data_IF_011381384396
#
_entry.id   IF_011381384396
#
_cell.length_a   1.000
_cell.length_b   1.000
_cell.length_c   1.000
_cell.angle_alpha   90.00
_cell.angle_beta   90.00
_cell.angle_gamma   90.00
#
_symmetry.space_group_name_H-M   'P 1'
#
loop_
_entity.id
_entity.type
_entity.pdbx_description
1 polymer ?
#
# COMPACT_ATOMS: atom_id res chain seq x y z
N UNK A 1 12.20 12.16 -12.19
CA UNK A 1 12.92 11.10 -12.26
C UNK A 1 12.06 10.04 -11.71
N UNK A 2 11.05 10.16 -10.11
CA UNK A 2 10.81 8.74 -10.12
C UNK A 2 9.44 8.43 -10.91
N UNK A 3 8.48 9.05 -11.28
CA UNK A 3 7.83 8.23 -11.94
C UNK A 3 8.40 7.76 -13.32
N UNK A 4 9.20 7.57 -13.54
CA UNK A 4 9.46 7.06 -14.40
C UNK A 4 10.66 5.64 -14.25
N UNK A 5 10.87 5.71 -12.84
CA UNK A 5 11.93 5.03 -12.34
C UNK A 5 12.22 3.24 -12.22
N UNK A 6 10.56 3.06 -12.66
CA UNK A 6 10.35 1.36 -12.97
C UNK A 6 10.60 1.07 -14.26
N UNK A 7 10.95 1.86 -15.21
CA UNK A 7 11.32 1.72 -16.80
C UNK A 7 12.53 1.79 -17.09
N UNK A 8 13.29 2.83 -16.72
CA UNK A 8 14.58 3.00 -16.68
C UNK A 8 15.52 1.51 -16.32
N UNK A 9 15.47 0.59 -15.69
CA UNK A 9 15.65 -1.07 -15.09
C UNK A 9 15.39 -1.62 -16.31
N UNK A 10 13.81 -1.77 -17.18
CA UNK A 10 13.71 -2.26 -18.05
C UNK A 10 14.17 -2.37 -19.75
N UNK A 11 14.72 -0.95 -19.62
CA UNK A 11 15.49 0.14 -20.80
C UNK A 11 17.29 -0.58 -20.82
N UNK A 12 17.30 -1.09 -19.41
CA UNK A 12 18.28 -1.67 -19.44
C UNK A 12 19.68 0.00 -18.96
N UNK A 13 19.03 0.96 -18.22
CA UNK A 13 19.64 2.25 -17.68
C UNK A 13 19.85 1.82 -16.50
N UNK A 14 20.88 1.87 -16.13
CA UNK A 14 21.90 2.29 -14.58
C UNK A 14 21.02 2.89 -13.69
N UNK A 15 20.29 2.53 -12.56
CA UNK A 15 19.95 3.13 -11.76
C UNK A 15 20.50 3.61 -9.89
N UNK A 16 21.70 2.78 -9.94
CA UNK A 16 22.82 2.52 -8.70
C UNK A 16 21.61 2.53 -8.09
N UNK A 17 21.99 3.60 -6.55
CA UNK A 17 21.82 3.61 -5.23
C UNK A 17 19.91 3.73 -5.37
N UNK A 18 19.51 3.85 -6.34
CA UNK A 18 17.99 4.05 -6.83
C UNK A 18 17.23 3.22 -7.32
N UNK A 19 17.78 1.90 -7.61
CA UNK A 19 17.06 1.06 -8.11
C UNK A 19 16.52 0.15 -7.29
N UNK A 20 15.62 0.48 -6.40
CA UNK A 20 14.88 -0.30 -5.00
C UNK A 20 13.58 0.73 -5.69
N UNK A 21 13.56 2.18 -6.17
CA UNK A 21 12.66 3.27 -6.73
C UNK A 21 11.45 3.00 -7.51
N UNK A 22 11.61 1.66 -8.45
CA UNK A 22 10.50 1.28 -8.84
C UNK A 22 9.13 0.85 -8.77
N UNK A 23 8.97 0.46 -7.58
CA UNK A 23 7.92 -0.06 -6.54
C UNK A 23 7.30 1.78 -6.36
N UNK A 24 8.10 2.97 -5.77
CA UNK A 24 7.88 4.58 -5.45
C UNK A 24 7.00 4.46 -7.10
N UNK A 25 7.49 4.69 -8.25
CA UNK A 25 7.32 4.85 -9.32
C UNK A 25 5.73 4.18 -9.69
N UNK A 26 5.78 2.92 -8.94
CA UNK A 26 4.09 2.50 -9.90
C UNK A 26 3.26 3.02 -9.31
N UNK A 27 3.24 3.47 -7.58
CA UNK A 27 2.28 4.10 -6.51
C UNK A 27 2.06 5.24 -7.00
N UNK A 28 3.65 6.03 -7.46
CA UNK A 28 3.14 7.68 -7.83
C UNK A 28 2.40 7.61 -9.24
N UNK A 29 2.36 6.51 -10.40
CA UNK A 29 1.48 6.17 -11.39
C UNK A 29 0.35 5.50 -11.34
N UNK A 30 0.16 4.81 -10.34
CA UNK A 30 -1.13 4.50 -9.71
C UNK A 30 -2.24 5.56 -9.30
N UNK A 31 -1.69 6.44 -8.13
CA UNK A 31 -2.55 7.70 -7.56
C UNK A 31 -2.50 8.83 -8.53
N UNK A 32 -1.78 8.80 -9.53
CA UNK A 32 -2.18 10.01 -10.56
C UNK A 32 -3.05 8.87 -11.47
N UNK A 33 -3.25 7.85 -11.54
CA UNK A 33 -4.10 7.07 -13.37
C UNK A 33 -5.44 6.83 -12.39
N UNK A 34 -5.10 6.20 -11.28
CA UNK A 34 -6.50 5.85 -10.73
C UNK A 34 -7.53 6.47 -10.24
N UNK A 35 -7.14 7.93 -9.69
CA UNK A 35 -8.48 8.48 -9.34
C UNK A 35 -9.27 9.28 -10.91
N UNK A 36 -8.44 9.44 -11.77
CA UNK A 36 -9.38 9.75 -12.87
C UNK A 36 -10.13 8.03 -13.66
N UNK A 37 -9.23 7.75 -13.80
CA UNK A 37 -10.15 6.35 -14.24
C UNK A 37 -11.43 5.86 -13.17
N UNK A 38 -11.26 5.75 -12.06
CA UNK A 38 -12.35 6.04 -10.84
C UNK A 38 -13.75 7.19 -11.45
N UNK A 39 -13.21 7.55 -11.59
CA UNK A 39 -14.36 9.22 -11.72
C UNK A 39 -15.20 9.22 -12.96
N UNK A 40 -14.04 8.45 -14.05
CA UNK A 40 -15.05 8.29 -15.15
C UNK A 40 -16.06 6.74 -14.95
N UNK A 41 -15.47 5.42 -14.37
CA UNK A 41 -16.28 4.90 -14.50
C UNK A 41 -17.39 5.02 -13.40
N UNK A 42 -17.15 5.47 -12.52
CA UNK A 42 -18.07 6.25 -11.53
C UNK A 42 -19.28 7.24 -12.05
N UNK A 43 -19.01 7.86 -13.14
CA UNK A 43 -19.88 8.36 -14.04
C UNK A 43 -20.25 7.50 -14.99
N UNK A 44 -20.12 6.43 -15.74
CA UNK A 44 -20.40 6.13 -16.24
C UNK A 44 -21.44 4.81 -15.83
N UNK A 45 -20.89 3.85 -14.73
CA UNK A 45 -21.68 3.06 -14.24
C UNK A 45 -21.86 3.14 -12.73
N UNK A 46 -23.58 3.33 -12.47
CA UNK A 46 -24.12 3.76 -11.41
C UNK A 46 -24.40 2.41 -10.16
N UNK A 47 -24.29 1.54 -10.85
CA UNK A 47 -24.37 0.20 -9.96
C UNK A 47 -22.67 -0.28 -9.07
N UNK A 48 -22.96 0.07 -7.40
CA UNK A 48 -21.08 -0.36 -7.47
C UNK A 48 -20.99 -2.00 -7.58
N UNK A 49 -22.21 -2.91 -7.09
CA UNK A 49 -21.44 -4.28 -8.31
C UNK A 49 -20.82 -4.55 -9.14
N UNK A 50 -21.81 -3.94 -9.82
CA UNK A 50 -21.40 -3.94 -11.68
C UNK A 50 -19.75 -3.59 -11.66
N UNK A 51 -19.73 -2.47 -10.97
CA UNK A 51 -18.24 -1.28 -11.12
C UNK A 51 -17.27 -2.36 -10.19
N UNK A 52 -17.60 -2.45 -9.29
CA UNK A 52 -16.57 -4.27 -8.83
C UNK A 52 -16.75 -5.31 -9.57
N UNK A 53 -17.32 -5.45 -10.78
CA UNK A 53 -16.97 -6.79 -11.25
C UNK A 53 -16.46 -6.40 -12.54
N UNK A 54 -16.18 -4.98 -12.65
CA UNK A 54 -15.82 -4.71 -13.95
C UNK A 54 -14.16 -4.35 -13.61
N UNK A 55 -13.94 -3.61 -12.76
CA UNK A 55 -12.55 -3.92 -11.95
C UNK A 55 -12.24 -5.10 -11.64
N UNK A 56 -13.07 -6.05 -11.02
CA UNK A 56 -12.10 -7.23 -10.82
C UNK A 56 -12.17 -8.09 -12.57
N UNK A 57 -12.83 -7.75 -13.29
CA UNK A 57 -12.47 -8.59 -14.45
C UNK A 57 -11.32 -7.74 -15.13
N UNK A 58 -11.39 -6.43 -15.20
CA UNK A 58 -10.10 -5.47 -15.41
C UNK A 58 -8.74 -6.69 -14.81
N UNK A 59 -8.30 -6.34 -13.08
CA UNK A 59 -7.65 -7.30 -12.50
C UNK A 59 -7.49 -8.52 -12.89
N UNK A 60 -8.50 -9.51 -13.67
CA UNK A 60 -7.98 -10.54 -14.17
C UNK A 60 -7.14 -10.47 -15.76
N UNK A 61 -7.70 -9.85 -16.76
CA UNK A 61 -7.54 -9.10 -17.44
C UNK A 61 -5.53 -9.07 -17.36
N UNK A 62 -5.37 -8.18 -16.47
CA UNK A 62 -3.73 -7.94 -16.21
C UNK A 62 -3.43 -8.77 -15.43
N UNK A 63 -4.10 -10.39 -14.66
CA UNK A 63 -2.92 -11.21 -14.45
C UNK A 63 -2.96 -11.68 -15.51
N UNK A 64 -4.01 -12.04 -16.13
CA UNK A 64 -3.32 -12.88 -17.93
C UNK A 64 -2.59 -12.36 -18.64
N UNK A 65 -2.46 -11.31 -18.90
CA UNK A 65 -1.22 -10.37 -19.79
C UNK A 65 0.12 -10.71 -18.69
N UNK A 66 0.29 -10.72 -17.24
CA UNK A 66 1.11 -11.07 -16.68
C UNK A 66 1.69 -11.97 -17.16
N UNK A 67 0.83 -13.49 -16.63
CA UNK A 67 1.22 -14.76 -17.29
C UNK A 67 1.02 -14.91 -19.14
N UNK A 68 0.77 -14.32 -19.80
CA UNK A 68 1.30 -14.54 -21.26
C UNK A 68 2.58 -13.99 -21.26
N UNK A 69 3.03 -12.84 -20.24
CA UNK A 69 4.27 -12.39 -20.78
C UNK A 69 5.36 -13.30 -19.88
N UNK A 70 4.95 -13.88 -18.82
CA UNK A 70 6.00 -15.55 -18.43
C UNK A 70 6.27 -16.19 -19.41
N UNK A 71 6.90 -15.99 -20.75
CA UNK A 71 7.57 -16.83 -21.67
C UNK A 71 8.94 -16.82 -21.44
N UNK A 72 9.60 -18.22 -22.07
CA UNK A 72 11.15 -18.30 -21.98
C UNK A 72 11.63 -17.77 -22.76
N UNK A 73 12.35 -16.24 -21.59
CA UNK A 73 13.60 -15.61 -22.47
C UNK A 73 13.02 -14.07 -22.67
N UNK A 74 11.91 -13.77 -21.39
CA UNK A 74 11.28 -12.31 -20.89
C UNK A 74 11.96 -12.17 -19.88
N UNK A 75 13.04 -11.11 -20.13
CA UNK A 75 13.68 -10.40 -18.81
C UNK A 75 12.96 -10.21 -17.83
N UNK A 76 13.28 -11.00 -15.92
CA UNK A 76 12.67 -11.15 -15.22
C UNK A 76 12.06 -9.95 -14.66
N UNK A 77 12.89 -8.62 -14.79
CA UNK A 77 13.35 -7.07 -14.97
C UNK A 77 11.76 -6.61 -15.49
N UNK A 78 11.65 -7.00 -16.09
CA UNK A 78 10.13 -6.47 -17.30
C UNK A 78 8.78 -6.86 -15.95
N UNK A 79 9.54 -8.42 -15.69
CA UNK A 79 8.13 -8.90 -15.07
C UNK A 79 8.18 -7.99 -14.03
N UNK A 80 9.38 -7.87 -13.05
CA UNK A 80 9.16 -7.07 -11.77
C UNK A 80 8.89 -5.97 -11.73
N UNK A 81 8.73 -4.97 -12.76
CA UNK A 81 9.28 -3.30 -12.78
C UNK A 81 8.12 -2.83 -13.59
N UNK A 82 7.08 -3.53 -14.50
CA UNK A 82 5.97 -2.95 -14.63
C UNK A 82 5.16 -2.69 -14.45
N UNK A 83 4.51 -1.46 -14.57
CA UNK A 83 2.96 -1.26 -13.79
C UNK A 83 1.83 -1.97 -14.29
N UNK A 84 2.03 -2.51 -15.69
CA UNK A 84 0.86 -3.51 -16.22
C UNK A 84 1.24 -4.72 -15.47
N UNK A 85 2.36 -4.98 -15.06
CA UNK A 85 2.42 -6.49 -14.53
C UNK A 85 2.23 -6.81 -13.04
N UNK A 86 1.74 -5.23 -12.51
CA UNK A 86 1.45 -5.33 -11.20
C UNK A 86 0.37 -4.38 -10.94
N UNK A 87 -0.71 -4.49 -12.55
CA UNK A 87 -1.99 -3.71 -12.48
C UNK A 87 -2.88 -4.66 -11.81
N UNK A 88 -2.94 -5.93 -11.73
CA UNK A 88 -3.77 -6.73 -11.05
C UNK A 88 -3.76 -6.79 -9.66
N UNK A 89 -2.47 -6.47 -8.67
CA UNK A 89 -2.43 -6.54 -7.46
C UNK A 89 -3.15 -5.46 -6.81
N UNK A 90 -3.04 -4.34 -7.22
CA UNK A 90 -3.25 -3.01 -7.53
C UNK A 90 -5.04 -3.17 -7.99
N UNK A 91 -5.74 -3.72 -8.67
CA UNK A 91 -6.62 -3.83 -9.42
C UNK A 91 -7.84 -4.61 -8.15
N UNK A 92 -6.83 -5.38 -7.87
CA UNK A 92 -7.89 -6.45 -6.69
C UNK A 92 -8.30 -5.65 -4.95
N UNK A 93 -7.35 -4.78 -4.87
CA UNK A 93 -7.42 -3.97 -4.08
C UNK A 93 -8.37 -3.18 -4.38
N UNK A 94 -8.11 -2.11 -5.56
CA UNK A 94 -9.66 -1.56 -5.53
C UNK A 94 -10.93 -2.24 -5.55
N UNK A 95 -11.20 -3.44 -6.37
CA UNK A 95 -12.40 -3.81 -6.06
C UNK A 95 -12.82 -4.49 -5.09
N UNK A 96 -11.63 -5.29 -3.83
CA UNK A 96 -12.01 -5.12 -2.86
C UNK A 96 -12.13 -3.86 -2.02
N UNK A 97 -12.13 -2.79 -2.38
CA UNK A 97 -12.44 -1.38 -1.66
C UNK A 97 -13.81 -0.95 -2.07
N UNK A 98 -14.11 -1.31 -3.31
CA UNK A 98 -15.30 -1.16 -3.67
C UNK A 98 -16.20 -2.19 -3.64
N UNK A 99 -16.50 -3.51 -3.09
CA UNK A 99 -16.89 -4.47 -2.44
C UNK A 99 -17.22 -4.00 -1.13
N UNK A 100 -16.02 -3.45 -0.51
CA UNK A 100 -16.41 -3.02 1.20
C UNK A 100 -17.56 -1.66 1.19
N UNK A 101 -17.55 -0.96 -0.14
CA UNK A 101 -17.89 0.28 0.17
C UNK A 101 -19.58 0.32 -0.70
N UNK A 102 -19.65 -1.03 -1.32
CA UNK A 102 -21.26 -1.42 -2.00
C UNK A 102 -21.89 -1.84 -0.58
N UNK A 103 -21.68 -1.76 0.69
CA UNK A 103 -22.19 -2.32 1.59
C UNK A 103 -22.68 -4.26 1.57
N UNK A 104 -22.26 -4.55 0.72
CA UNK A 104 -23.11 -6.30 0.48
C UNK A 104 -21.49 -6.68 1.49
N UNK A 105 -20.54 -6.59 1.93
CA UNK A 105 -19.96 -7.17 3.29
C UNK A 105 -20.54 -6.87 4.26
N UNK A 106 -21.38 -7.71 4.74
CA UNK A 106 -22.40 -7.62 6.22
C UNK A 106 -21.24 -7.87 7.29
N UNK A 107 -20.52 -6.78 7.24
CA UNK A 107 -19.77 -6.11 8.82
C UNK A 107 -20.85 -6.54 10.05
N UNK A 108 -22.35 -6.45 9.88
CA UNK A 108 -23.13 -6.51 11.37
C UNK A 108 -23.41 -8.41 11.41
N UNK A 109 -23.72 -8.82 10.56
CA UNK A 109 -23.88 -10.49 10.89
C UNK A 109 -22.62 -10.86 11.50
N UNK A 110 -22.69 -11.83 12.65
CA UNK A 110 -21.59 -12.10 13.57
C UNK A 110 -20.79 -13.73 12.38
N UNK A 111 -21.38 -14.57 11.72
CA UNK A 111 -21.50 -15.36 10.83
C UNK A 111 -20.59 -14.60 9.76
N UNK A 112 -20.93 -13.99 9.09
CA UNK A 112 -20.10 -13.09 8.18
C UNK A 112 -18.56 -12.07 8.52
N UNK A 113 -18.92 -12.02 9.25
CA UNK A 113 -17.80 -11.27 10.32
C UNK A 113 -16.76 -12.52 10.75
N UNK A 114 -16.88 -13.72 10.77
CA UNK A 114 -16.26 -14.75 11.51
C UNK A 114 -15.97 -15.21 10.00
N UNK A 115 -16.70 -15.14 9.22
CA UNK A 115 -15.66 -16.16 8.10
C UNK A 115 -14.61 -14.97 7.65
N UNK A 116 -15.28 -13.68 7.33
CA UNK A 116 -13.72 -12.92 7.10
C UNK A 116 -12.60 -11.98 8.07
N UNK A 117 -12.49 -12.76 9.14
CA UNK A 117 -11.62 -13.17 10.16
C UNK A 117 -11.25 -14.50 9.78
N UNK A 118 -11.75 -15.18 10.01
CA UNK A 118 -10.90 -16.98 9.14
C UNK A 118 -9.93 -16.42 7.90
N UNK A 119 -10.75 -15.83 6.92
CA UNK A 119 -9.94 -15.34 6.02
C UNK A 119 -8.85 -14.45 5.86
N UNK A 120 -8.80 -14.10 6.76
CA UNK A 120 -8.05 -12.76 7.52
C UNK A 120 -6.62 -13.45 7.89
N UNK A 121 -7.03 -14.37 8.35
CA UNK A 121 -6.05 -15.27 9.46
C UNK A 121 -5.00 -16.46 8.34
N UNK A 122 -5.85 -16.96 7.16
CA UNK A 122 -5.74 -17.26 6.22
C UNK A 122 -4.47 -16.34 5.49
N UNK A 123 -5.14 -15.64 4.92
CA UNK A 123 -4.25 -14.71 3.78
C UNK A 123 -3.25 -14.08 4.72
N UNK A 124 -3.06 -14.31 6.34
CA UNK A 124 -1.70 -13.61 7.26
C UNK A 124 -0.80 -15.03 7.42
N UNK A 125 -1.17 -15.89 7.57
CA UNK A 125 -0.70 -17.77 6.91
C UNK A 125 -0.13 -17.52 5.87
N UNK A 126 -0.73 -17.66 4.77
CA UNK A 126 -0.21 -17.16 3.02
C UNK A 126 0.72 -16.91 2.94
N UNK A 127 0.64 -15.17 3.28
CA UNK A 127 1.41 -14.37 3.09
C UNK A 127 3.26 -15.17 4.42
N UNK A 128 2.54 -15.61 5.14
CA UNK A 128 4.06 -15.91 5.95
C UNK A 128 4.48 -17.45 5.07
N UNK A 129 3.59 -18.11 4.53
CA UNK A 129 4.63 -19.07 3.92
C UNK A 129 4.97 -18.61 2.48
N UNK A 130 4.52 -18.03 2.02
CA UNK A 130 5.35 -17.26 1.01
C UNK A 130 6.15 -16.62 1.22
N UNK A 131 6.60 -15.80 1.80
CA UNK A 131 7.68 -15.14 2.34
C UNK A 131 8.33 -15.91 2.39
N UNK A 132 8.22 -17.24 3.91
CA UNK A 132 9.35 -18.23 3.73
C UNK A 132 9.72 -19.25 2.28
N UNK A 133 8.52 -18.99 1.38
CA UNK A 133 9.26 -19.77 0.06
C UNK A 133 9.84 -18.99 -1.05
N UNK A 134 10.21 -17.66 -0.30
CA UNK A 134 10.81 -16.96 -0.98
C UNK A 134 12.50 -16.91 -0.82
N UNK A 135 12.61 -16.92 0.43
CA UNK A 135 13.81 -17.20 0.81
C UNK A 135 14.75 -18.49 0.29
N UNK A 136 14.12 -19.48 -0.45
CA UNK A 136 14.82 -20.51 -0.85
C UNK A 136 15.11 -20.22 -2.21
N UNK A 137 16.34 -20.89 -3.07
CA UNK A 137 16.96 -20.62 -4.14
C UNK A 137 16.02 -21.10 -5.54
N UNK A 138 16.03 -20.43 -5.97
CA UNK A 138 14.46 -20.43 -7.06
C UNK A 138 13.15 -19.87 -6.34
N UNK A 139 13.04 -19.37 -5.43
CA UNK A 139 11.88 -18.86 -5.07
C UNK A 139 11.43 -17.25 -5.07
N UNK A 140 12.54 -16.75 -5.43
CA UNK A 140 11.97 -15.41 -6.94
C UNK A 140 11.15 -15.80 -8.03
N UNK A 141 11.13 -16.88 -8.70
CA UNK A 141 9.91 -17.32 -9.20
C UNK A 141 8.55 -17.32 -9.30
N UNK A 142 8.32 -17.14 -7.81
CA UNK A 142 6.93 -16.41 -7.15
C UNK A 142 6.46 -15.21 -7.41
N UNK A 143 7.31 -14.42 -8.53
CA UNK A 143 6.28 -13.38 -9.39
C UNK A 143 5.62 -13.60 -10.10
N UNK A 144 5.31 -14.70 -9.85
CA UNK A 144 4.19 -15.82 -11.00
C UNK A 144 3.16 -15.95 -9.98
N UNK A 145 3.35 -16.04 -8.26
CA UNK A 145 2.92 -15.87 -7.04
C UNK A 145 1.86 -14.82 -6.58
N UNK A 146 2.12 -13.77 -7.28
CA UNK A 146 2.04 -12.29 -7.12
C UNK A 146 0.50 -12.10 -6.86
N UNK A 147 -0.48 -12.98 -7.99
CA UNK A 147 -1.76 -13.11 -7.45
C UNK A 147 -2.09 -13.35 -6.31
N UNK A 148 -1.35 -14.88 -6.09
CA UNK A 148 -1.85 -15.06 -4.71
C UNK A 148 -1.27 -14.71 -3.64
N UNK A 149 -0.02 -13.75 -3.40
CA UNK A 149 -0.06 -12.39 -2.55
C UNK A 149 -0.77 -11.51 -2.38
N UNK A 150 -1.56 -10.90 -3.68
CA UNK A 150 -2.18 -9.74 -3.96
C UNK A 150 -3.67 -10.62 -3.08
N UNK A 151 -3.87 -11.39 -3.39
CA UNK A 151 -5.26 -12.03 -2.99
C UNK A 151 -5.34 -12.75 -1.19
N UNK A 152 -4.27 -12.96 -0.84
CA UNK A 152 -3.78 -13.12 0.66
C UNK A 152 -3.95 -11.44 1.38
N UNK A 153 -3.22 -10.92 0.53
CA UNK A 153 -3.03 -9.09 1.15
C UNK A 153 -4.30 -8.86 1.39
N UNK A 154 -5.33 -8.79 0.43
CA UNK A 154 -6.93 -8.72 0.23
C UNK A 154 -8.00 -8.90 1.24
N UNK A 155 -7.35 -10.35 1.48
CA UNK A 155 -7.75 -10.97 3.15
C UNK A 155 -7.43 -10.27 3.88
N UNK A 156 -6.16 -10.50 4.58
CA UNK A 156 -5.74 -9.50 5.75
C UNK A 156 -6.46 -7.87 5.84
N UNK A 157 -6.58 -7.47 4.81
CA UNK A 157 -6.43 -6.11 4.56
C UNK A 157 -8.09 -5.96 4.63
N UNK A 158 -8.88 -6.61 3.74
CA UNK A 158 -10.62 -6.71 4.48
C UNK A 158 -10.62 -6.95 5.53
N UNK A 159 -10.18 -8.19 6.53
CA UNK A 159 -10.17 -8.48 7.96
C UNK A 159 -9.96 -6.97 8.50
N UNK A 160 -8.69 -6.34 8.74
CA UNK A 160 -8.25 -5.65 9.33
C UNK A 160 -9.42 -4.17 9.22
N UNK A 161 -10.34 -4.32 8.31
CA UNK A 161 -11.68 -3.44 8.14
C UNK A 161 -12.91 -3.71 9.14
N UNK A 162 -12.41 -4.69 9.51
CA UNK A 162 -14.01 -5.39 10.36
C UNK A 162 -13.70 -5.01 11.85
N UNK A 163 -14.85 -4.64 12.51
CA UNK A 163 -15.12 -4.32 13.77
C UNK A 163 -14.68 -5.80 14.75
N UNK A 164 -13.71 -5.56 15.42
CA UNK A 164 -13.12 -6.31 16.08
C UNK A 164 -12.31 -7.75 15.55
N UNK A 165 -11.48 -7.20 14.54
CA UNK A 165 -10.45 -8.33 14.27
C UNK A 165 -9.38 -8.35 15.66
N UNK A 166 -8.81 -9.75 15.41
CA UNK A 166 -7.63 -9.65 16.28
C UNK A 166 -6.63 -9.64 15.66
N UNK A 167 -6.39 -9.44 14.49
CA UNK A 167 -5.21 -8.75 13.61
C UNK A 167 -5.09 -7.57 13.67
N UNK A 168 -6.01 -7.03 13.34
CA UNK A 168 -6.20 -5.23 13.97
C UNK A 168 -5.44 -5.03 15.37
N UNK A 169 -6.36 -5.97 16.06
CA UNK A 169 -5.51 -5.76 18.05
C UNK A 169 -4.47 -5.64 18.08
N UNK A 170 -3.86 -6.93 16.98
CA UNK A 170 -2.29 -7.54 17.23
C UNK A 170 -1.65 -6.51 16.24
N UNK A 171 -1.93 -5.49 15.20
CA UNK A 171 -1.09 -5.42 14.85
C UNK A 171 -1.16 -3.31 15.38
N UNK A 172 -2.50 -2.96 15.39
CA UNK A 172 -2.43 -1.76 16.52
C UNK A 172 -1.54 -1.31 18.04
N UNK A 173 -0.84 -2.05 18.11
CA UNK A 173 0.04 -2.45 19.04
C UNK A 173 1.20 -0.95 19.18
N UNK A 174 1.34 -0.17 20.25
CA UNK A 174 2.14 0.75 20.25
C UNK A 174 4.04 0.40 19.57
N UNK A 175 4.77 -0.73 19.65
CA UNK A 175 5.40 -0.99 18.58
C UNK A 175 5.58 -1.27 17.41
N UNK A 176 4.65 -2.09 16.56
CA UNK A 176 4.20 -2.32 15.61
C UNK A 176 3.89 -1.25 14.61
N UNK A 177 3.10 -0.28 15.53
CA UNK A 177 2.74 1.14 15.04
C UNK A 177 3.99 1.83 14.55
N UNK A 178 4.50 2.10 15.36
CA UNK A 178 6.06 2.46 15.74
C UNK A 178 6.75 2.35 14.54
N UNK A 179 7.22 1.21 13.93
CA UNK A 179 7.52 0.48 12.74
C UNK A 179 6.80 0.61 11.40
N UNK A 180 5.56 0.84 11.55
CA UNK A 180 4.58 1.32 10.43
C UNK A 180 5.07 2.80 10.42
N UNK A 181 4.95 3.28 11.14
CA UNK A 181 5.32 4.93 11.01
C UNK A 181 6.87 5.54 10.44
N UNK A 182 7.59 4.26 10.69
CA UNK A 182 9.13 4.98 10.01
C UNK A 182 9.16 3.82 9.19
N UNK A 183 8.14 2.76 8.40
CA UNK A 183 8.46 2.13 7.29
C UNK A 183 8.75 2.88 5.63
N UNK A 184 8.00 4.18 5.74
CA UNK A 184 8.41 4.70 4.26
C UNK A 184 10.20 5.24 4.18
N UNK A 185 10.34 5.82 5.64
CA UNK A 185 11.83 6.24 5.88
C UNK A 185 12.55 5.34 5.94
N UNK A 186 12.55 4.19 5.78
CA UNK A 186 13.24 2.67 6.08
C UNK A 186 13.21 2.40 4.92
N UNK A 187 12.39 1.97 4.11
CA UNK A 187 11.89 1.65 2.85
C UNK A 187 13.20 2.77 2.21
N UNK A 188 12.88 4.00 1.84
CA UNK A 188 13.94 4.73 0.81
C UNK A 188 15.63 4.68 1.22
N UNK A 189 15.55 4.79 2.89
CA UNK A 189 17.09 4.48 3.18
C UNK A 189 17.90 3.35 2.90
N UNK A 190 17.29 2.23 2.72
CA UNK A 190 17.77 0.85 3.25
C UNK A 190 18.62 0.52 1.74
N UNK A 191 18.09 0.73 1.18
CA UNK A 191 19.12 0.26 -0.61
C UNK A 191 20.33 1.21 -0.25
N UNK A 192 20.07 2.47 -0.22
CA UNK A 192 21.48 3.31 -0.40
C UNK A 192 22.33 3.33 0.52
N UNK A 193 22.12 2.68 2.29
CA UNK A 193 22.89 2.39 3.35
C UNK A 193 23.32 0.68 2.63
N UNK A 194 22.86 0.21 2.13
CA UNK A 194 23.15 -0.77 2.30
C UNK A 194 24.43 -1.05 0.67
N UNK A 195 23.82 -0.67 -0.14
CA UNK A 195 24.82 -0.28 -1.43
C UNK A 195 26.07 0.65 -0.97
N UNK A 196 25.48 1.75 -0.22
CA UNK A 196 27.24 2.00 0.95
C UNK A 196 27.91 1.38 2.02
N UNK A 197 27.52 0.61 2.80
CA UNK A 197 28.13 -0.63 3.38
C UNK A 197 28.58 -1.63 2.76
N UNK A 198 28.22 -1.95 1.39
CA UNK A 198 28.95 -2.96 0.73
C UNK A 198 27.89 -4.36 1.19
N UNK A 199 27.08 -3.76 1.54
CA UNK A 199 25.86 -4.84 2.00
C UNK A 199 24.92 -5.61 1.19
N UNK A 200 24.98 -4.64 -0.60
CA UNK A 200 24.64 -5.38 -1.31
C UNK A 200 25.77 -5.85 -1.97
N UNK A 201 25.51 -7.46 -2.44
CA UNK A 201 26.29 -8.18 -3.33
C UNK A 201 25.79 -8.87 -4.51
N UNK A 202 26.08 -8.93 -5.93
CA UNK A 202 25.64 -9.42 -6.65
C UNK A 202 27.01 -10.77 -6.74
N UNK A 203 27.90 -11.36 -5.78
CA UNK A 203 28.79 -12.09 -5.43
C UNK A 203 28.17 -13.24 -4.47
N UNK A 204 27.96 -14.58 -4.90
CA UNK A 204 27.35 -15.45 -3.91
C UNK A 204 28.17 -15.82 -2.48
N UNK A 205 29.23 -14.86 -2.15
CA UNK A 205 29.94 -14.70 -0.93
C UNK A 205 29.22 -14.26 0.17
N UNK A 206 28.91 -14.74 0.68
CA UNK A 206 28.32 -14.56 2.40
C UNK A 206 28.72 -13.72 2.93
N UNK A 207 28.00 -12.55 3.47
CA UNK A 207 28.12 -11.53 3.86
C UNK A 207 28.74 -11.28 5.54
N UNK A 208 29.43 -10.97 5.68
CA UNK A 208 29.64 -10.66 7.35
C UNK A 208 28.62 -10.02 8.08
N UNK A 209 27.77 -11.37 8.92
CA UNK A 209 26.64 -10.81 9.46
C UNK A 209 26.95 -9.69 10.41
N UNK A 210 28.06 -8.72 10.99
CA UNK A 210 28.16 -7.26 11.21
C UNK A 210 27.97 -6.26 10.02
N UNK A 211 28.03 -6.68 8.65
CA UNK A 211 27.73 -5.58 7.74
C UNK A 211 26.35 -5.84 7.66
N UNK A 212 25.74 -6.67 7.51
CA UNK A 212 24.27 -6.59 7.79
C UNK A 212 23.41 -6.28 8.52
N UNK A 213 24.05 -6.22 9.70
CA UNK A 213 23.56 -5.77 11.14
C UNK A 213 24.29 -4.63 11.19
N UNK A 214 25.25 -3.86 10.54
CA UNK A 214 25.58 -2.30 10.57
C UNK A 214 24.49 -1.77 9.27
N UNK A 215 24.46 -2.05 8.69
CA UNK A 215 23.22 -1.71 7.72
C UNK A 215 21.72 -1.59 8.45
N UNK A 216 21.35 -2.36 8.75
CA UNK A 216 19.84 -2.45 9.42
C UNK A 216 20.17 -1.37 10.53
N UNK A 217 20.96 -1.42 11.38
CA UNK A 217 21.46 -0.59 12.16
C UNK A 217 20.98 1.25 11.90
N UNK A 218 21.90 1.29 10.74
CA UNK A 218 22.05 2.76 10.31
C UNK A 218 20.77 2.65 9.46
N UNK A 219 20.22 1.73 8.71
CA UNK A 219 18.79 2.51 8.27
C UNK A 219 17.69 2.27 9.44
N UNK A 220 17.56 2.07 10.30
CA UNK A 220 16.94 2.23 11.26
C UNK A 220 16.67 3.79 11.83
N UNK A 221 18.35 3.78 12.21
CA UNK A 221 18.73 5.47 12.58
C UNK A 221 18.45 6.62 12.14
N UNK A 222 18.75 6.23 10.40
CA UNK A 222 18.69 7.24 9.33
C UNK A 222 17.01 7.71 9.19
N UNK A 223 16.36 6.53 9.40
CA UNK A 223 14.95 6.52 8.94
C UNK A 223 14.54 7.18 10.21
N UNK A 224 14.53 6.95 11.41
CA UNK A 224 13.72 7.80 12.20
C UNK A 224 14.54 9.32 12.32
N UNK A 225 15.31 9.73 11.96
CA UNK A 225 15.85 10.75 11.87
C UNK A 225 15.00 11.71 10.49
N UNK A 226 15.03 11.10 9.46
CA UNK A 226 14.39 11.44 8.61
C UNK A 226 12.66 11.57 8.53
N UNK A 227 12.55 10.28 9.45
CA UNK A 227 11.09 10.65 10.05
C UNK A 227 10.39 11.81 10.95
N UNK A 228 11.61 12.01 11.82
CA UNK A 228 11.37 13.39 12.41
C UNK A 228 11.63 14.68 12.28
N UNK A 229 12.78 15.01 11.33
CA UNK A 229 13.01 15.75 10.71
C UNK A 229 12.62 16.21 9.50
N UNK A 230 11.90 15.47 8.17
CA UNK A 230 11.20 15.58 7.18
C UNK A 230 9.74 15.78 7.41
N UNK A 231 9.46 13.79 7.59
CA UNK A 231 8.32 13.91 7.21
C UNK A 231 6.85 14.00 8.25
N UNK A 232 7.37 13.91 9.83
CA UNK A 232 6.48 14.71 10.57
C UNK A 232 5.98 16.00 10.16
N UNK A 233 7.17 17.14 10.19
CA UNK A 233 6.70 18.03 9.46
C UNK A 233 6.06 18.47 8.50
N UNK A 234 6.08 17.94 7.31
CA UNK A 234 5.56 18.02 6.30
C UNK A 234 3.85 17.40 6.06
N UNK A 235 3.68 16.17 7.54
CA UNK A 235 2.65 15.61 7.68
C UNK A 235 1.74 16.57 8.71
N UNK A 236 2.39 17.65 9.50
CA UNK A 236 2.04 18.83 10.00
C UNK A 236 1.64 19.88 9.33
N UNK A 237 1.87 20.47 8.15
CA UNK A 237 1.74 21.05 7.13
C UNK A 237 0.64 20.75 6.63
N UNK A 238 0.42 19.43 6.02
CA UNK A 238 -0.23 18.90 5.30
C UNK A 238 -1.89 18.92 5.67
N UNK A 239 -2.02 18.67 7.19
CA UNK A 239 -3.10 18.60 7.94
C UNK A 239 -3.44 19.88 7.89
N UNK A 240 -3.10 21.28 7.81
CA UNK A 240 -3.24 22.81 8.38
C UNK A 240 -3.85 23.04 6.40
N UNK A 241 -3.96 21.86 5.87
CA UNK A 241 -4.43 22.50 4.37
C UNK A 241 -5.89 21.31 4.35
N UNK A 242 -5.37 20.08 4.76
CA UNK A 242 -6.84 19.21 4.61
C UNK A 242 -8.19 19.48 5.37
N UNK A 243 -9.25 19.25 4.27
CA UNK A 243 -10.38 19.93 4.26
C UNK A 243 -11.39 19.23 5.68
N UNK A 244 -10.72 18.83 6.83
CA UNK A 244 -11.27 18.70 8.24
C UNK A 244 -10.74 20.28 8.99
N UNK A 245 -9.95 20.78 8.67
CA UNK A 245 -9.58 22.17 8.99
C UNK A 245 -10.61 23.35 8.15
N UNK A 246 -10.54 22.83 7.36
CA UNK A 246 -12.04 23.98 6.59
C UNK A 246 -13.54 23.77 7.48
N UNK A 247 -13.83 22.50 7.96
CA UNK A 247 -14.84 22.45 8.09
C UNK A 247 -14.60 22.82 10.03
N UNK A 248 -13.79 23.02 10.18
CA UNK A 248 -13.73 23.16 11.59
C UNK A 248 -13.64 24.71 11.73
N UNK A 249 -12.71 25.29 10.59
CA UNK A 249 -13.35 27.03 10.73
C UNK A 249 -14.33 27.33 9.84
N UNK A 250 -15.35 26.59 9.29
CA UNK A 250 -16.76 27.19 9.13
C UNK A 250 -17.54 26.72 10.00
N UNK A 251 -17.26 25.45 10.70
CA UNK A 251 -18.46 25.39 12.06
C UNK A 251 -18.26 26.61 13.23
N UNK A 252 -16.56 27.26 13.63
CA UNK A 252 -16.56 28.38 14.10
C UNK A 252 -17.15 29.54 13.80
N UNK A 253 -17.41 29.75 12.24
CA UNK A 253 -17.61 31.09 12.22
C UNK A 253 -19.36 30.95 12.03
N UNK A 254 -19.89 29.82 12.06
CA UNK A 254 -21.62 29.77 12.09
C UNK A 254 -22.13 29.65 13.68
N UNK A 255 -21.24 29.60 14.52
CA UNK A 255 -21.25 29.98 16.21
C UNK A 255 -21.57 31.35 16.52
N UNK A 256 -21.12 32.23 16.14
CA UNK A 256 -21.03 33.74 16.27
C UNK A 256 -22.50 34.71 15.59
N UNK A 257 -23.44 34.53 16.23
CA UNK A 257 -24.20 35.18 15.92
C UNK A 257 -25.11 35.72 17.39
N UNK A 258 -24.94 36.49 18.01
CA UNK A 258 -25.18 36.88 19.36
C UNK A 258 -26.79 36.99 19.19
N UNK A 259 -27.26 36.45 20.48
CA UNK A 259 -28.96 36.74 20.56
C UNK A 259 -28.88 37.91 21.84
N UNK A 260 -29.05 38.88 21.67
CA UNK A 260 -29.81 40.00 22.07
C UNK A 260 -30.86 40.34 21.40
N UNK A 261 -32.14 40.86 21.67
CA UNK A 261 -32.80 41.14 22.52
C UNK A 261 -34.16 40.43 23.13
N UNK A 262 -34.38 39.84 24.88
CA UNK A 262 -35.76 39.94 25.28
C UNK A 262 -36.07 41.22 25.83
N UNK A 263 -37.19 41.56 25.66
CA UNK A 263 -37.81 42.52 26.92
C UNK A 263 -39.48 42.24 26.52
N UNK A 264 -39.59 41.68 27.63
CA UNK A 264 -40.70 41.88 28.39
C UNK A 264 -42.25 41.56 28.17
N UNK A 265 -42.84 40.49 27.84
CA UNK A 265 -44.36 40.05 28.46
C UNK A 265 -45.82 40.84 28.39
N UNK A 266 -46.61 40.29 27.86
CA UNK A 266 -47.90 40.88 28.48
C UNK A 266 -49.09 41.16 29.44
N UNK A 267 -49.96 41.10 29.80
CA UNK A 267 -51.31 41.06 28.48
C UNK A 267 -51.80 42.56 28.54
#
# INVERSE_FOLDING_TARGET
MFYVANWAPIWGLPMGVFSHAWSLAIEEQFYLVWPIILIVLLRGIQHRLLLTAVVSAAAGVACMWRLALTQPGTPLIRLYAGLDTHADSLLLGCAAGLLMSSGRLSTTNGVARGAIRIGGVIGAIALALLFIKSTFPGGYVLHQASVLTALASVLVIVDLCVPGSWLAHGLERPPLVGIGRISYAAYLWHFPIFFLLGALSMSDEVRPLKTVLAAWASTLTVAFASYVIVERPALAVKRRYSAESAIDRGALLTHVRPSTLRHTAPP
#
